data_IF_142279486196
#
_entry.id   IF_142279486196
#
_cell.length_a   1.000
_cell.length_b   1.000
_cell.length_c   1.000
_cell.angle_alpha   90.00
_cell.angle_beta   90.00
_cell.angle_gamma   90.00
#
_symmetry.space_group_name_H-M   'P 1'
#
loop_
_entity.id
_entity.type
_entity.pdbx_description
1 polymer ?
#
# COMPACT_ATOMS: atom_id res chain seq x y z
N UNK A 1 3.73 -7.68 -36.93
CA UNK A 1 3.92 -6.98 -36.68
C UNK A 1 3.53 -7.02 -34.98
N UNK A 2 3.53 -7.01 -34.00
CA UNK A 2 2.99 -7.31 -32.96
C UNK A 2 2.27 -5.94 -32.30
N UNK A 3 0.96 -6.54 -31.57
CA UNK A 3 0.03 -5.31 -31.42
C UNK A 3 0.58 -4.77 -30.31
N UNK A 4 0.08 -3.63 -29.03
CA UNK A 4 0.15 -3.34 -28.10
C UNK A 4 -0.26 -4.47 -27.08
N UNK A 5 -1.20 -5.15 -27.25
CA UNK A 5 -1.30 -6.32 -26.31
C UNK A 5 -0.33 -7.41 -26.44
N UNK A 6 -0.08 -7.94 -27.57
CA UNK A 6 1.03 -9.13 -27.41
C UNK A 6 2.31 -8.63 -26.89
N UNK A 7 3.00 -7.21 -27.05
CA UNK A 7 3.83 -6.70 -26.65
C UNK A 7 3.65 -6.55 -24.97
N UNK A 8 2.18 -6.53 -24.63
CA UNK A 8 2.37 -6.08 -23.78
C UNK A 8 2.67 -7.78 -22.09
N UNK A 9 1.70 -8.86 -23.27
CA UNK A 9 2.09 -9.81 -22.77
C UNK A 9 3.16 -10.61 -22.80
N UNK A 10 4.21 -10.14 -23.79
CA UNK A 10 5.66 -10.87 -24.04
C UNK A 10 6.12 -9.70 -22.63
N UNK A 11 6.18 -8.92 -22.62
CA UNK A 11 7.18 -8.04 -21.79
C UNK A 11 6.67 -8.67 -19.97
N UNK A 12 5.07 -9.22 -19.99
CA UNK A 12 4.97 -9.73 -18.71
C UNK A 12 5.42 -11.02 -18.61
N UNK A 13 5.42 -11.45 -19.94
CA UNK A 13 6.36 -13.15 -19.13
C UNK A 13 7.33 -13.44 -18.75
N UNK A 14 8.24 -12.03 -19.74
CA UNK A 14 9.75 -11.55 -19.11
C UNK A 14 9.72 -11.50 -18.01
N UNK A 15 8.94 -10.03 -17.27
CA UNK A 15 8.88 -9.98 -16.13
C UNK A 15 8.52 -11.31 -15.09
N UNK A 16 7.62 -12.08 -15.37
CA UNK A 16 7.03 -13.00 -14.34
C UNK A 16 8.49 -14.39 -14.69
N UNK A 17 9.45 -14.50 -15.95
CA UNK A 17 10.24 -15.60 -15.62
C UNK A 17 11.58 -14.54 -14.78
N UNK A 18 11.51 -13.57 -14.54
CA UNK A 18 12.29 -12.72 -13.55
C UNK A 18 13.36 -12.39 -14.53
N UNK A 19 13.57 -12.27 -16.09
CA UNK A 19 14.34 -11.73 -17.21
C UNK A 19 13.66 -10.29 -16.87
N UNK A 20 14.36 -9.49 -16.03
CA UNK A 20 14.40 -7.94 -16.30
C UNK A 20 14.93 -7.56 -17.04
N UNK A 21 15.83 -7.60 -17.81
CA UNK A 21 16.41 -6.95 -18.54
C UNK A 21 15.69 -6.42 -19.86
N UNK A 22 14.88 -7.72 -20.57
CA UNK A 22 14.48 -8.24 -21.52
C UNK A 22 13.30 -7.65 -21.63
N UNK A 23 12.05 -8.13 -20.55
CA UNK A 23 10.93 -6.83 -19.69
C UNK A 23 11.67 -5.20 -20.06
N UNK A 24 12.49 -4.91 -19.76
CA UNK A 24 12.71 -3.45 -19.91
C UNK A 24 13.35 -3.25 -21.38
N UNK A 25 13.90 -3.96 -21.78
CA UNK A 25 14.05 -3.55 -23.40
C UNK A 25 12.63 -3.93 -24.15
N UNK A 26 11.88 -4.73 -24.18
CA UNK A 26 10.84 -5.08 -24.75
C UNK A 26 9.86 -3.51 -24.44
N UNK A 27 9.51 -3.21 -23.09
CA UNK A 27 8.80 -1.66 -22.99
C UNK A 27 9.39 -0.67 -23.24
N UNK A 28 10.91 -0.37 -24.04
CA UNK A 28 11.60 0.57 -23.96
C UNK A 28 10.86 0.70 -25.62
N UNK A 29 11.12 -0.11 -26.17
CA UNK A 29 10.89 -0.45 -27.94
C UNK A 29 9.25 -0.03 -28.11
N UNK A 30 8.25 -0.88 -26.87
CA UNK A 30 6.67 -0.56 -26.74
C UNK A 30 6.30 1.09 -26.69
N UNK A 31 7.05 1.76 -25.65
CA UNK A 31 7.08 3.21 -25.48
C UNK A 31 7.68 4.08 -26.71
N UNK A 32 8.06 3.75 -27.64
CA UNK A 32 8.63 4.57 -28.64
C UNK A 32 7.85 4.22 -30.14
N UNK A 33 7.32 3.42 -30.01
CA UNK A 33 6.00 2.84 -31.02
C UNK A 33 4.53 3.34 -30.78
N UNK A 34 4.60 3.16 -29.28
CA UNK A 34 3.19 4.08 -28.47
C UNK A 34 3.45 4.34 -27.47
N UNK A 35 3.79 5.92 -27.93
CA UNK A 35 4.16 7.00 -26.42
C UNK A 35 3.03 7.37 -25.98
N UNK A 36 1.53 6.96 -26.34
CA UNK A 36 0.44 7.65 -25.58
C UNK A 36 0.08 6.47 -24.45
N UNK A 37 0.58 5.67 -24.98
CA UNK A 37 0.08 4.21 -23.85
C UNK A 37 0.39 4.15 -22.58
N UNK A 38 -0.05 4.55 -21.46
CA UNK A 38 0.57 4.77 -20.43
C UNK A 38 1.51 3.88 -19.76
N UNK A 39 0.40 2.16 -20.07
CA UNK A 39 0.56 1.06 -19.37
C UNK A 39 2.30 0.75 -19.90
N UNK A 40 2.65 1.05 -20.78
CA UNK A 40 3.93 0.71 -21.06
C UNK A 40 5.16 1.74 -19.96
N UNK A 41 4.95 2.36 -19.78
CA UNK A 41 5.76 3.47 -18.83
C UNK A 41 5.41 3.20 -17.26
N UNK A 42 4.14 3.08 -17.38
CA UNK A 42 4.17 2.28 -15.85
C UNK A 42 4.55 0.90 -15.80
N UNK A 43 4.52 -0.42 -16.76
CA UNK A 43 5.33 -0.86 -16.13
C UNK A 43 7.18 -0.98 -16.61
N UNK A 44 7.45 0.17 -17.55
CA UNK A 44 8.74 0.36 -17.38
C UNK A 44 9.62 0.44 -16.12
N UNK A 45 8.48 1.43 -15.56
CA UNK A 45 9.06 1.85 -14.45
C UNK A 45 8.93 0.86 -13.12
N UNK A 46 7.90 0.05 -13.37
CA UNK A 46 7.98 -1.49 -11.75
C UNK A 46 9.06 -2.38 -12.85
N UNK A 47 9.59 -2.52 -13.60
CA UNK A 47 10.55 -3.25 -14.16
C UNK A 47 12.04 -2.57 -13.63
N UNK A 48 11.81 -1.25 -13.74
CA UNK A 48 12.86 -0.47 -13.38
C UNK A 48 13.46 -0.91 -11.64
N UNK A 49 12.25 -0.99 -11.06
CA UNK A 49 11.91 -0.42 -9.57
C UNK A 49 12.56 -2.04 -9.40
N UNK A 50 12.25 -3.14 -9.87
CA UNK A 50 12.32 -4.42 -9.67
C UNK A 50 13.69 -4.45 -10.13
N UNK A 51 14.40 -3.66 -10.73
CA UNK A 51 15.88 -3.99 -11.18
C UNK A 51 16.92 -3.54 -9.57
N UNK A 52 16.06 -2.62 -9.34
CA UNK A 52 16.43 -1.53 -8.08
C UNK A 52 17.21 -0.30 -8.85
N UNK A 53 16.71 -0.05 -10.26
CA UNK A 53 17.07 1.56 -10.80
C UNK A 53 15.91 2.28 -10.68
N UNK A 54 15.95 2.86 -9.01
CA UNK A 54 14.51 3.68 -8.79
C UNK A 54 14.72 5.12 -9.33
N UNK A 55 15.46 5.75 -9.43
CA UNK A 55 16.57 7.38 -10.11
C UNK A 55 15.29 6.94 -11.89
N UNK A 56 15.39 5.63 -12.50
CA UNK A 56 14.88 5.92 -13.77
C UNK A 56 13.16 5.46 -13.74
N UNK A 57 12.85 4.42 -12.57
CA UNK A 57 11.30 4.43 -12.64
C UNK A 57 11.04 5.40 -12.27
N UNK A 58 11.54 6.54 -10.98
CA UNK A 58 10.67 8.01 -10.75
C UNK A 58 10.70 8.78 -12.35
N UNK A 59 11.81 8.76 -13.13
CA UNK A 59 12.23 9.46 -14.06
C UNK A 59 10.94 9.13 -15.39
N UNK A 60 10.64 7.68 -15.40
CA UNK A 60 9.72 7.43 -16.36
C UNK A 60 8.03 7.94 -16.04
N UNK A 61 8.06 7.73 -14.83
CA UNK A 61 6.77 7.97 -14.42
C UNK A 61 6.03 9.46 -14.10
N UNK A 62 7.10 10.27 -13.94
CA UNK A 62 7.02 11.71 -13.90
C UNK A 62 5.88 12.37 -15.06
N UNK A 63 5.63 11.94 -15.79
CA UNK A 63 5.04 12.51 -17.32
C UNK A 63 3.54 11.72 -17.33
N UNK A 64 3.45 10.53 -16.74
CA UNK A 64 2.27 9.47 -16.23
C UNK A 64 1.59 9.59 -15.23
N UNK A 65 1.89 10.36 -14.23
CA UNK A 65 1.50 11.02 -12.99
C UNK A 65 0.86 12.32 -13.47
N UNK A 66 1.61 12.99 -14.30
CA UNK A 66 0.99 14.37 -15.08
C UNK A 66 0.07 14.44 -16.02
N UNK A 67 -0.10 13.32 -16.14
CA UNK A 67 -1.42 13.17 -17.17
C UNK A 67 -1.87 12.38 -17.04
N UNK A 68 -2.47 11.42 -16.30
CA UNK A 68 -2.87 10.68 -15.61
C UNK A 68 -2.75 10.43 -14.39
N UNK A 69 -3.22 11.93 -13.53
CA UNK A 69 -2.94 11.97 -12.03
C UNK A 69 -3.91 10.94 -11.50
N UNK A 70 -4.72 9.75 -12.04
CA UNK A 70 -5.41 9.00 -11.18
C UNK A 70 -5.13 7.34 -10.98
N UNK A 71 -3.76 7.15 -11.95
CA UNK A 71 -3.06 6.29 -12.20
C UNK A 71 -2.59 5.53 -10.74
N UNK A 72 -3.40 4.72 -10.04
CA UNK A 72 -2.88 4.03 -8.87
C UNK A 72 -1.58 3.90 -8.95
N UNK A 73 -1.37 2.63 -9.80
CA UNK A 73 0.06 2.43 -10.14
C UNK A 73 1.16 2.80 -10.46
N UNK A 74 0.98 3.51 -10.94
CA UNK A 74 1.62 4.54 -11.46
C UNK A 74 2.63 5.65 -10.03
N UNK A 75 1.36 6.14 -9.31
CA UNK A 75 1.73 6.22 -8.17
C UNK A 75 2.41 5.90 -7.48
N UNK A 76 2.13 4.73 -7.24
CA UNK A 76 2.47 3.80 -6.13
C UNK A 76 3.33 3.57 -6.39
N UNK A 77 4.45 3.06 -7.57
CA UNK A 77 5.46 2.86 -8.02
C UNK A 77 6.16 3.78 -8.19
N UNK A 78 6.23 5.03 -8.16
CA UNK A 78 6.63 6.11 -8.08
C UNK A 78 7.13 6.70 -6.60
N UNK A 79 5.84 6.47 -5.68
CA UNK A 79 5.93 6.69 -4.26
C UNK A 79 7.35 5.39 -3.43
N UNK A 80 6.94 4.35 -3.94
CA UNK A 80 8.31 3.11 -3.53
C UNK A 80 9.70 3.38 -3.96
N UNK A 81 9.73 3.72 -5.26
CA UNK A 81 10.50 4.05 -5.91
C UNK A 81 11.53 5.34 -4.57
N UNK A 82 10.57 6.78 -4.55
CA UNK A 82 11.32 7.75 -3.78
C UNK A 82 11.56 7.10 -2.68
N UNK A 83 10.32 6.61 -1.75
CA UNK A 83 11.15 5.98 -0.21
C UNK A 83 12.54 5.14 -0.46
N UNK A 84 12.85 4.24 -1.37
CA UNK A 84 13.86 3.71 -1.13
C UNK A 84 15.02 4.90 -1.79
N UNK A 85 15.07 6.02 -2.71
CA UNK A 85 16.00 6.81 -2.59
C UNK A 85 16.02 8.19 -1.59
N UNK A 86 15.39 7.46 -0.54
CA UNK A 86 15.41 8.44 0.72
C UNK A 86 14.51 9.86 0.83
N UNK A 87 13.89 9.84 -0.56
CA UNK A 87 12.70 11.14 -0.88
C UNK A 87 11.27 11.05 -0.15
N UNK A 88 11.73 10.85 1.16
CA UNK A 88 10.31 10.48 2.00
C UNK A 88 9.39 11.54 1.88
N UNK A 89 9.95 12.92 1.76
CA UNK A 89 8.60 13.80 1.54
C UNK A 89 8.15 13.82 0.58
N UNK A 90 8.82 13.76 -0.43
CA UNK A 90 7.63 13.08 -1.85
C UNK A 90 7.14 11.92 -2.19
N UNK A 91 7.76 10.60 -1.33
CA UNK A 91 6.95 9.89 -1.24
C UNK A 91 6.04 9.44 -0.19
N UNK A 92 5.61 10.27 0.89
CA UNK A 92 4.92 10.90 1.77
C UNK A 92 3.72 11.01 1.10
N UNK A 93 4.39 12.33 0.19
CA UNK A 93 3.35 13.20 -0.17
C UNK A 93 2.03 12.21 -1.54
N UNK A 94 2.51 11.08 -2.25
CA UNK A 94 2.15 10.30 -3.31
C UNK A 94 1.64 9.02 -2.72
N UNK A 95 1.60 8.72 -1.47
CA UNK A 95 1.16 7.62 -0.67
C UNK A 95 0.03 7.97 0.06
N UNK A 96 -0.44 9.50 0.22
CA UNK A 96 -1.13 10.57 0.77
C UNK A 96 -2.35 10.09 -0.46
N UNK A 97 -1.77 10.25 -1.74
CA UNK A 97 -2.27 11.06 -3.05
C UNK A 97 -2.92 9.37 -3.35
N UNK A 98 -2.26 8.37 -3.17
CA UNK A 98 -2.45 6.71 -3.27
C UNK A 98 -3.70 6.45 -3.05
N UNK A 99 -3.65 6.85 -0.89
CA UNK A 99 -4.97 6.52 -0.46
C UNK A 99 -5.79 7.21 -0.63
N UNK A 100 -6.31 8.82 -1.23
CA UNK A 100 -7.27 9.25 -1.89
C UNK A 100 -8.05 8.83 -3.36
N UNK A 101 -7.18 7.90 -3.70
CA UNK A 101 -7.53 7.06 -5.34
C UNK A 101 -8.10 5.34 -5.07
N UNK A 102 -7.78 4.98 -3.63
CA UNK A 102 -7.97 3.69 -3.54
C UNK A 102 -6.47 2.75 -2.69
N UNK A 103 -5.95 3.18 -2.60
CA UNK A 103 -5.03 2.23 -1.99
C UNK A 103 -5.41 1.82 -0.99
N UNK A 104 -5.04 0.41 -0.76
CA UNK A 104 -5.36 -0.17 0.47
C UNK A 104 -5.32 0.59 2.17
N UNK A 105 -6.07 0.53 3.25
CA UNK A 105 -5.66 1.88 4.38
C UNK A 105 -4.00 1.64 4.79
N UNK A 106 -4.31 0.29 5.11
CA UNK A 106 -2.67 -0.38 5.99
C UNK A 106 -1.89 -0.35 5.55
N UNK A 107 -1.93 -0.72 4.35
CA UNK A 107 -0.74 -0.30 3.20
C UNK A 107 -0.41 0.90 3.11
N UNK A 108 -1.30 1.84 3.03
CA UNK A 108 -0.84 3.64 3.27
C UNK A 108 -0.46 3.67 4.70
N UNK A 109 -0.81 3.30 5.81
CA UNK A 109 -0.29 3.54 7.05
C UNK A 109 1.13 2.63 7.17
N UNK A 110 1.58 1.72 6.79
CA UNK A 110 2.73 1.22 6.63
C UNK A 110 3.74 2.22 5.99
N UNK A 111 3.24 2.36 4.84
CA UNK A 111 4.33 3.06 4.11
C UNK A 111 4.49 4.51 4.52
N UNK A 112 3.48 5.29 5.09
CA UNK A 112 3.45 6.50 5.41
C UNK A 112 4.29 6.44 6.76
N UNK A 113 4.03 5.61 7.68
CA UNK A 113 5.25 5.32 8.94
C UNK A 113 6.27 4.77 8.31
N UNK A 114 6.99 4.75 7.00
CA UNK A 114 8.30 3.99 6.35
C UNK A 114 8.88 5.14 6.43
N UNK A 115 7.56 6.67 5.69
CA UNK A 115 8.40 7.96 5.15
C UNK A 115 9.04 8.68 6.60
N UNK A 116 8.18 8.61 7.86
CA UNK A 116 8.46 9.34 9.10
C UNK A 116 9.49 8.45 9.80
N UNK A 117 9.37 7.40 9.81
CA UNK A 117 10.91 6.76 10.03
C UNK A 117 12.28 7.09 9.26
N UNK A 118 11.88 7.15 8.44
CA UNK A 118 13.11 7.65 7.48
C UNK A 118 13.53 9.33 7.59
N UNK A 119 12.55 9.88 8.44
CA UNK A 119 12.64 11.32 8.77
C UNK A 119 13.03 11.40 10.13
N UNK A 120 12.91 10.08 10.87
CA UNK A 120 13.31 10.27 12.56
C UNK A 120 12.05 10.67 12.90
N UNK A 121 10.23 10.80 12.74
CA UNK A 121 9.45 10.97 13.18
C UNK A 121 9.01 9.56 14.08
N UNK A 122 10.03 8.80 14.51
CA UNK A 122 9.59 7.21 15.20
C UNK A 122 7.92 7.11 15.98
N UNK A 123 7.80 8.43 16.83
CA UNK A 123 6.84 8.33 17.85
C UNK A 123 5.32 8.53 16.97
N UNK A 124 5.43 9.47 15.80
CA UNK A 124 4.05 9.54 15.18
C UNK A 124 4.32 8.32 13.88
N UNK A 125 4.90 7.67 13.62
CA UNK A 125 4.78 6.31 12.75
C UNK A 125 4.55 5.21 14.20
N UNK A 126 4.97 5.25 15.81
CA UNK A 126 4.73 4.38 16.55
C UNK A 126 2.40 4.47 16.37
N UNK A 127 2.63 5.41 17.06
CA UNK A 127 0.78 5.87 16.81
C UNK A 127 -0.08 5.61 16.03
N UNK A 128 0.52 6.38 15.21
CA UNK A 128 -0.33 5.98 13.79
C UNK A 128 -0.30 4.53 13.65
N UNK A 129 0.60 3.80 13.59
CA UNK A 129 0.47 2.05 13.14
C UNK A 129 0.08 1.00 14.47
N UNK A 130 -0.02 1.63 15.74
CA UNK A 130 -0.44 1.61 16.83
C UNK A 130 -2.02 1.63 16.79
N UNK A 131 -2.48 2.52 16.60
CA UNK A 131 -4.14 2.68 16.51
C UNK A 131 -4.73 2.37 15.61
N UNK A 132 -4.28 2.23 14.40
CA UNK A 132 -4.68 1.01 13.18
C UNK A 132 -4.71 -0.45 13.44
N UNK A 133 -3.51 -0.74 14.72
CA UNK A 133 -2.93 -2.28 14.79
C UNK A 133 -4.45 -2.77 15.49
N UNK A 134 -4.33 -1.94 16.67
CA UNK A 134 -5.62 -2.19 17.64
C UNK A 134 -6.71 -2.11 16.56
N UNK A 135 -7.24 -1.18 16.15
CA UNK A 135 -8.53 -1.13 15.21
C UNK A 135 -9.00 -1.85 14.04
N UNK A 136 -7.92 -2.82 13.84
CA UNK A 136 -8.19 -3.89 13.06
C UNK A 136 -7.62 -4.83 13.54
N UNK A 137 -7.75 -5.00 14.60
CA UNK A 137 -7.69 -6.26 15.44
C UNK A 137 -6.58 -7.01 15.41
N UNK A 138 -5.43 -5.81 15.54
CA UNK A 138 -4.01 -6.97 15.95
C UNK A 138 -3.81 -8.03 15.12
N UNK A 139 -4.13 -7.74 13.59
CA UNK A 139 -3.77 -9.25 12.78
C UNK A 139 -2.86 -9.06 11.72
N UNK A 140 -2.63 -7.57 11.49
CA UNK A 140 -1.81 -7.39 10.11
C UNK A 140 -0.24 -7.19 10.60
N UNK A 141 -0.17 -8.12 10.05
CA UNK A 141 1.68 -8.38 9.88
C UNK A 141 2.73 -7.16 9.80
N UNK A 142 1.97 -6.05 8.74
CA UNK A 142 2.70 -5.07 8.40
C UNK A 142 2.61 -3.76 9.17
N UNK A 143 1.70 -3.85 9.97
CA UNK A 143 1.56 -2.81 10.69
C UNK A 143 2.67 -3.69 11.90
N UNK A 144 1.86 -4.61 12.58
CA UNK A 144 3.25 -5.06 13.47
C UNK A 144 5.03 -5.12 13.34
N UNK A 145 5.11 -5.10 11.76
CA UNK A 145 6.37 -5.10 11.82
C UNK A 145 7.17 -3.85 12.03
N UNK A 146 6.11 -2.28 11.63
CA UNK A 146 6.12 -1.68 12.14
C UNK A 146 6.39 -0.94 13.36
N UNK A 147 5.73 -1.70 14.60
CA UNK A 147 5.65 -1.66 15.80
C UNK A 147 7.29 -2.19 16.20
N UNK A 148 7.42 -3.50 15.77
CA UNK A 148 8.58 -4.08 16.57
C UNK A 148 9.71 -3.53 15.99
N UNK A 149 9.80 -2.72 14.75
CA UNK A 149 11.02 -1.99 14.28
C UNK A 149 10.51 -0.58 15.40
N UNK A 150 10.15 0.06 15.64
CA UNK A 150 10.12 1.33 16.53
C UNK A 150 9.83 1.29 17.85
N UNK A 151 9.35 0.04 18.36
CA UNK A 151 8.70 0.16 20.23
C UNK A 151 10.31 -0.22 21.10
N UNK A 152 11.34 -0.80 20.24
CA UNK A 152 12.72 -0.67 21.02
C UNK A 152 13.17 1.25 21.26
N UNK A 153 13.36 1.12 20.05
CA UNK A 153 13.94 2.74 20.03
C UNK A 153 13.08 3.55 20.76
N UNK A 154 11.73 3.48 20.98
CA UNK A 154 10.98 4.23 22.18
C UNK A 154 10.82 3.89 23.56
N UNK A 155 11.40 2.67 24.00
CA UNK A 155 11.38 2.19 25.08
C UNK A 155 9.80 1.51 25.26
N UNK A 156 9.09 1.23 24.26
CA UNK A 156 7.45 1.04 24.60
C UNK A 156 7.56 -0.67 23.67
N UNK A 157 6.98 -1.24 24.61
CA UNK A 157 6.56 -2.94 24.47
C UNK A 157 5.97 -3.32 23.49
N UNK A 158 6.53 -4.10 22.86
CA UNK A 158 5.60 -4.55 21.00
C UNK A 158 3.99 -4.79 21.55
N UNK A 159 3.10 -4.84 20.90
CA UNK A 159 2.14 -5.41 21.58
C UNK A 159 1.79 -6.74 21.20
N UNK A 160 1.53 -8.07 21.37
CA UNK A 160 1.05 -9.38 21.15
C UNK A 160 -0.04 -8.94 19.69
N UNK A 161 0.61 -10.06 18.75
CA UNK A 161 -0.62 -10.55 17.13
C UNK A 161 -1.53 -11.22 18.45
N UNK A 162 -2.57 -10.86 17.87
CA UNK A 162 -4.33 -11.71 18.06
C UNK A 162 -3.87 -13.36 17.67
N UNK A 163 -3.47 -14.14 18.68
CA UNK A 163 -3.03 -15.48 17.92
C UNK A 163 -4.57 -16.69 17.29
N UNK A 164 -5.56 -15.90 16.90
CA UNK A 164 -6.60 -16.52 16.56
C UNK A 164 -6.62 -16.61 15.09
N UNK A 165 -6.10 -15.08 14.40
CA UNK A 165 -6.28 -14.34 13.37
C UNK A 165 -4.99 -15.35 12.74
N UNK A 166 -4.27 -16.06 13.10
CA UNK A 166 -3.10 -16.84 12.75
C UNK A 166 -3.52 -18.14 12.21
N UNK A 167 -4.23 -18.49 12.81
CA UNK A 167 -4.51 -20.30 12.34
C UNK A 167 -5.80 -20.02 11.11
N UNK A 168 -6.66 -18.58 11.17
CA UNK A 168 -7.79 -18.67 10.28
C UNK A 168 -6.88 -18.53 9.02
N UNK A 169 -5.50 -17.52 8.89
CA UNK A 169 -5.00 -17.34 7.66
C UNK A 169 -4.38 -18.82 7.06
N UNK A 170 -3.84 -19.81 7.63
CA UNK A 170 -3.02 -20.56 7.46
C UNK A 170 -3.80 -22.11 6.94
N UNK A 171 -5.61 -22.10 7.20
CA UNK A 171 -6.05 -22.84 7.08
C UNK A 171 -7.17 -22.77 5.84
N UNK A 172 -5.73 -23.01 4.96
CA UNK A 172 -7.01 -22.82 3.05
C UNK A 172 -7.88 -24.21 3.15
N UNK A 173 -8.93 -24.12 3.74
CA UNK A 173 -9.93 -24.92 3.32
C UNK A 173 -9.97 -26.34 3.71
N UNK A 174 -11.36 -26.63 4.92
CA UNK A 174 -11.66 -27.65 5.67
C UNK A 174 -13.60 -27.79 5.31
N UNK A 175 -13.74 -28.41 4.50
CA UNK A 175 -14.48 -29.00 3.92
C UNK A 175 -16.38 -28.54 4.39
N UNK A 176 -17.03 -28.10 2.97
CA UNK A 176 -18.18 -28.86 2.63
C UNK A 176 -18.24 -30.21 3.16
N UNK A 177 -19.09 -30.85 3.01
CA UNK A 177 -19.14 -31.76 3.70
C UNK A 177 -19.50 -32.03 5.58
N UNK A 178 -20.75 -32.43 5.84
CA UNK A 178 -21.33 -33.12 5.82
C UNK A 178 -23.10 -32.80 6.27
N UNK A 179 -23.79 -33.32 6.17
CA UNK A 179 -25.67 -33.46 6.34
C UNK A 179 -25.63 -33.86 7.39
N UNK A 180 -26.76 -33.85 8.04
CA UNK A 180 -27.98 -34.76 8.82
C UNK A 180 -27.34 -35.52 10.38
N UNK A 181 -28.23 -34.85 11.43
CA UNK A 181 -28.87 -35.64 11.94
C UNK A 181 -29.56 -34.50 13.34
N UNK A 182 -30.93 -35.07 13.27
CA UNK A 182 -32.10 -33.80 13.86
C UNK A 182 -32.37 -33.59 15.77
N UNK A 183 -32.94 -32.86 15.55
CA UNK A 183 -34.03 -32.37 17.09
C UNK A 183 -33.45 -33.14 18.62
N UNK A 184 -33.36 -31.60 19.35
CA UNK A 184 -33.77 -32.18 20.57
C UNK A 184 -33.79 -30.10 21.26
N UNK A 185 -34.81 -29.39 21.19
CA UNK A 185 -35.02 -28.33 22.74
C UNK A 185 -34.13 -27.36 23.22
N UNK A 186 -34.82 -26.51 23.82
CA UNK A 186 -34.41 -25.26 23.22
C UNK A 186 -33.72 -24.59 25.06
N UNK A 187 -34.06 -23.13 25.79
CA UNK A 187 -33.13 -22.51 24.69
C UNK A 187 -32.31 -21.65 26.10
N UNK A 188 -31.36 -20.94 25.67
CA UNK A 188 -30.41 -19.76 26.31
C UNK A 188 -29.83 -18.74 25.49
N UNK A 189 -31.29 -17.60 25.56
CA UNK A 189 -30.20 -16.30 25.03
C UNK A 189 -28.86 -16.11 25.17
N UNK A 190 -27.63 -16.18 24.07
CA UNK A 190 -26.26 -15.56 24.00
C UNK A 190 -26.71 -14.54 23.66
N UNK A 191 -26.74 -13.22 23.62
CA UNK A 191 -27.02 -12.04 22.49
C UNK A 191 -26.06 -11.93 21.80
N UNK A 192 -26.29 -12.30 20.66
CA UNK A 192 -25.49 -12.04 19.11
C UNK A 192 -25.65 -10.47 18.41
N UNK A 193 -24.12 -9.66 19.84
CA UNK A 193 -24.12 -8.47 19.37
C UNK A 193 -23.01 -8.04 18.90
N UNK A 194 -21.91 -8.66 18.53
CA UNK A 194 -20.61 -8.59 18.07
C UNK A 194 -20.08 -9.00 17.15
N UNK A 195 -21.22 -8.62 15.65
CA UNK A 195 -20.73 -8.74 14.44
C UNK A 195 -21.49 -8.06 13.18
N UNK A 196 -21.22 -6.98 13.87
CA UNK A 196 -21.40 -5.83 13.12
C UNK A 196 -20.73 -4.66 13.33
N UNK A 197 -19.61 -4.33 13.14
CA UNK A 197 -18.53 -3.11 13.11
C UNK A 197 -17.35 -3.31 12.77
N UNK A 198 -17.15 -3.96 11.63
CA UNK A 198 -16.34 -3.51 10.75
C UNK A 198 -16.23 -2.42 9.67
N UNK A 199 -15.78 -1.24 11.12
CA UNK A 199 -15.88 -0.06 9.88
C UNK A 199 -15.19 0.12 8.75
N UNK A 200 -16.06 0.44 7.41
CA UNK A 200 -16.01 0.41 6.31
C UNK A 200 -15.15 1.98 6.86
N UNK A 201 -14.43 2.58 6.98
CA UNK A 201 -13.51 3.93 6.80
C UNK A 201 -13.05 3.87 5.97
N UNK A 202 -13.68 5.03 5.38
CA UNK A 202 -13.66 5.23 4.11
C UNK A 202 -11.73 6.08 3.78
N UNK A 203 -11.15 5.94 3.02
CA UNK A 203 -9.90 6.65 2.99
C UNK A 203 -9.30 7.87 3.27
N UNK A 204 -10.74 8.87 2.86
CA UNK A 204 -11.03 9.97 3.43
C UNK A 204 -10.72 10.16 5.00
N UNK A 205 -10.93 9.27 5.26
CA UNK A 205 -11.23 9.56 7.45
C UNK A 205 -9.96 9.01 7.76
N UNK A 206 -9.55 8.11 6.95
CA UNK A 206 -7.65 7.91 7.75
C UNK A 206 -6.66 8.75 7.32
N UNK A 207 -7.15 9.63 5.98
CA UNK A 207 -6.14 10.90 5.83
C UNK A 207 -6.62 12.11 6.67
N UNK A 208 -7.66 12.58 6.77
CA UNK A 208 -7.83 13.20 7.89
C UNK A 208 -7.52 12.34 9.29
N UNK A 209 -7.50 11.41 10.07
CA UNK A 209 -6.53 11.14 10.83
C UNK A 209 -5.29 11.28 10.92
N UNK A 210 -4.82 10.97 9.97
CA UNK A 210 -3.42 11.30 9.79
C UNK A 210 -2.99 12.36 9.09
N UNK A 211 -3.62 13.40 8.82
CA UNK A 211 -3.32 14.59 8.98
C UNK A 211 -3.68 15.61 10.24
N UNK A 212 -4.73 15.03 11.00
CA UNK A 212 -5.28 15.90 12.37
C UNK A 212 -4.89 15.51 13.37
N UNK A 213 -3.05 14.92 13.43
CA UNK A 213 -2.71 14.29 14.52
C UNK A 213 -2.00 15.86 15.59
N UNK A 214 -1.77 15.89 16.57
CA UNK A 214 -1.82 16.77 17.04
C UNK A 214 -0.50 18.12 16.99
N UNK A 215 -0.63 18.80 16.81
CA UNK A 215 -0.39 20.47 16.10
C UNK A 215 1.28 20.50 15.85
N UNK A 216 1.69 21.15 14.56
CA UNK A 216 1.86 22.67 14.50
C UNK A 216 2.13 22.13 13.00
N UNK A 217 1.95 23.19 12.09
CA UNK A 217 1.81 24.38 11.59
C UNK A 217 0.23 24.40 10.42
N UNK A 218 -0.09 25.29 10.65
CA UNK A 218 -0.59 25.69 9.02
C UNK A 218 -0.26 26.54 7.81
N UNK A 219 1.59 25.97 7.88
CA UNK A 219 1.95 26.33 6.56
C UNK A 219 1.60 24.72 5.54
N UNK A 220 1.69 23.54 6.24
CA UNK A 220 1.26 22.25 5.50
C UNK A 220 -0.29 22.66 4.45
N UNK A 221 -1.17 23.63 5.11
CA UNK A 221 -2.88 23.44 4.25
C UNK A 221 -2.23 24.51 3.17
N UNK A 222 -1.17 25.28 3.42
CA UNK A 222 -1.19 26.49 1.76
C UNK A 222 -0.54 25.80 1.42
N UNK A 223 0.61 24.73 1.41
CA UNK A 223 1.18 24.25 0.31
C UNK A 223 0.54 23.19 -0.42
N UNK A 224 -0.67 22.89 -0.25
CA UNK A 224 -1.14 21.64 -0.79
C UNK A 224 -2.03 22.10 -1.96
N UNK A 225 -2.39 23.71 -2.11
CA UNK A 225 -2.86 24.42 -2.97
C UNK A 225 -2.02 24.61 -4.38
N UNK A 226 -0.94 25.63 -3.98
CA UNK A 226 -0.27 25.87 -4.74
C UNK A 226 1.55 25.05 -5.01
N UNK A 227 1.72 24.48 -5.74
CA UNK A 227 2.21 23.26 -6.76
C UNK A 227 2.21 22.33 -7.77
N UNK A 228 1.19 22.72 -8.37
CA UNK A 228 0.80 22.32 -9.92
C UNK A 228 2.21 23.45 -10.67
N UNK A 229 3.50 22.37 -11.09
CA UNK A 229 4.50 22.70 -11.94
C UNK A 229 5.11 21.46 -12.45
#
# INVERSE_FOLDING_TARGET
MDGPDETLRAAMSAEASGNREEAITILKDARKRWPQHATFAVRLAESYRAKGDHKSAVKVLKKVIKNHPERLDAVLTSARSNLVLGKAKIAERQFMRALSIGMDPIEGVVSISRCWMLRGRNQEAWTSALAEFKRTGAMHRGLHGILTEIGPKLGHPVPAMDPIAEQTVMSPNRNQEDSVISEVHAPSEIPREIISQRSTTNASDLLDELLDSPKKSQESQRDILDFEL
#
